data_IF_716156927203
#
_entry.id   IF_716156927203
#
_cell.length_a   1.000
_cell.length_b   1.000
_cell.length_c   1.000
_cell.angle_alpha   90.00
_cell.angle_beta   90.00
_cell.angle_gamma   90.00
#
_symmetry.space_group_name_H-M   'P 1'
#
loop_
_entity.id
_entity.type
_entity.pdbx_description
1 polymer ?
#
# COMPACT_ATOMS: atom_id res chain seq x y z
N UNK A 1 3.75 12.34 -28.89
CA UNK A 1 5.02 12.01 -29.63
C UNK A 1 5.57 10.89 -28.83
N UNK A 2 5.56 9.89 -29.84
CA UNK A 2 6.08 8.39 -29.66
C UNK A 2 7.34 8.38 -30.05
N UNK A 3 8.10 7.20 -29.17
CA UNK A 3 9.76 6.71 -29.43
C UNK A 3 9.43 5.34 -29.80
N UNK A 4 9.79 4.43 -30.70
CA UNK A 4 9.69 3.36 -30.83
C UNK A 4 11.48 2.66 -30.81
N UNK A 5 11.83 1.74 -30.03
CA UNK A 5 13.26 0.98 -30.39
C UNK A 5 12.79 -0.13 -30.92
N UNK A 6 13.50 -0.88 -31.67
CA UNK A 6 14.00 -2.04 -32.23
C UNK A 6 12.11 -2.97 -32.16
N UNK A 7 11.37 -2.34 -32.49
CA UNK A 7 9.80 -2.76 -32.85
C UNK A 7 8.53 -2.31 -31.25
N UNK A 8 9.58 -2.16 -30.44
CA UNK A 8 8.87 -1.98 -29.00
C UNK A 8 8.66 -0.36 -28.76
N UNK A 9 7.81 -0.23 -28.55
CA UNK A 9 7.17 1.02 -28.07
C UNK A 9 7.99 1.48 -27.00
N UNK A 10 9.02 2.44 -26.92
CA UNK A 10 9.53 3.03 -25.50
C UNK A 10 8.96 4.34 -25.12
N UNK A 11 8.05 5.20 -25.84
CA UNK A 11 7.08 6.03 -25.38
C UNK A 11 6.51 6.28 -26.24
N UNK A 12 5.29 7.03 -25.21
CA UNK A 12 4.66 6.55 -23.88
C UNK A 12 4.70 5.38 -23.47
N UNK A 13 5.47 5.17 -22.56
CA UNK A 13 5.47 4.02 -21.52
C UNK A 13 3.84 3.78 -20.98
N UNK A 14 3.02 3.02 -21.71
CA UNK A 14 1.39 2.62 -21.06
C UNK A 14 1.58 1.46 -19.32
N UNK A 15 1.48 2.10 -18.58
CA UNK A 15 1.77 1.02 -17.17
C UNK A 15 0.16 0.24 -17.42
N UNK A 16 0.25 -1.16 -17.26
CA UNK A 16 -1.19 -1.87 -16.82
C UNK A 16 -1.11 -1.85 -15.81
N UNK A 17 -0.66 -1.63 -14.50
CA UNK A 17 -1.16 -1.00 -12.81
C UNK A 17 -2.20 -0.04 -13.03
N UNK A 18 -2.79 -0.12 -11.79
CA UNK A 18 -3.59 0.90 -11.44
C UNK A 18 -2.95 2.04 -10.22
N UNK A 19 -3.73 3.06 -10.93
CA UNK A 19 -2.99 4.29 -10.44
C UNK A 19 -2.65 4.30 -8.61
N UNK A 20 -1.90 5.55 -8.23
CA UNK A 20 -1.36 5.44 -6.67
C UNK A 20 -3.16 5.88 -6.22
N UNK A 21 -3.13 5.22 -4.97
CA UNK A 21 -4.53 5.70 -3.99
C UNK A 21 -4.36 7.73 -4.32
N UNK A 22 -5.27 8.35 -3.64
CA UNK A 22 -5.22 9.38 -3.63
C UNK A 22 -4.61 10.25 -2.40
N UNK A 23 -4.39 9.53 -1.33
CA UNK A 23 -3.79 9.75 -0.27
C UNK A 23 -2.78 9.34 0.32
N UNK A 24 -1.81 8.80 -0.67
CA UNK A 24 -0.71 7.92 -0.91
C UNK A 24 0.43 8.95 -0.59
N UNK A 25 1.08 9.11 0.56
CA UNK A 25 2.00 9.81 0.88
C UNK A 25 3.48 9.82 -0.63
N UNK A 26 3.72 10.65 -0.60
CA UNK A 26 5.04 11.33 -1.61
C UNK A 26 5.88 10.47 -1.65
N UNK A 27 6.86 10.11 -0.39
CA UNK A 27 7.66 9.03 -0.68
C UNK A 27 7.17 7.62 -1.27
N UNK A 28 6.49 7.49 -0.91
CA UNK A 28 5.21 5.97 -1.01
C UNK A 28 5.05 5.92 -2.85
N UNK A 29 4.58 7.23 -2.74
CA UNK A 29 3.76 7.13 -4.05
C UNK A 29 5.21 7.44 -5.28
N UNK A 30 6.22 7.91 -4.89
CA UNK A 30 7.23 7.75 -6.03
C UNK A 30 7.93 6.39 -6.00
N UNK A 31 8.27 5.88 -5.23
CA UNK A 31 8.43 4.05 -5.11
C UNK A 31 7.40 3.46 -6.46
N UNK A 32 5.88 3.47 -5.90
CA UNK A 32 5.10 3.31 -6.50
C UNK A 32 5.07 3.75 -7.93
N UNK A 33 5.46 4.71 -8.50
CA UNK A 33 5.13 5.28 -9.69
C UNK A 33 6.25 4.28 -10.12
N UNK A 34 7.66 4.30 -9.91
CA UNK A 34 8.74 3.54 -10.02
C UNK A 34 8.29 2.41 -10.35
N UNK A 35 7.89 1.39 -9.42
CA UNK A 35 7.12 0.12 -9.79
C UNK A 35 6.21 -0.20 -11.08
N UNK A 36 5.23 1.10 -11.45
CA UNK A 36 4.37 1.15 -12.25
C UNK A 36 5.29 1.45 -13.55
N UNK A 37 6.47 2.28 -13.46
CA UNK A 37 6.70 2.10 -14.94
C UNK A 37 7.66 1.08 -15.33
N UNK A 38 8.20 -0.09 -14.49
CA UNK A 38 9.36 -1.07 -14.70
C UNK A 38 8.34 -2.67 -14.49
N UNK A 39 7.23 -2.28 -14.16
CA UNK A 39 6.23 -3.63 -13.96
C UNK A 39 6.26 -4.65 -14.97
N UNK A 40 6.08 -3.77 -16.64
CA UNK A 40 6.16 -4.32 -17.78
C UNK A 40 7.12 -5.14 -18.40
N UNK A 41 8.43 -4.66 -17.79
CA UNK A 41 9.67 -5.08 -18.45
C UNK A 41 10.40 -5.77 -17.40
N UNK A 42 10.37 -5.52 -16.11
CA UNK A 42 10.59 -6.53 -14.96
C UNK A 42 9.29 -6.69 -13.51
N UNK A 43 8.77 -7.52 -13.66
CA UNK A 43 7.62 -7.44 -12.43
C UNK A 43 8.05 -7.90 -11.22
N UNK A 44 9.34 -8.21 -11.24
CA UNK A 44 10.04 -9.20 -10.29
C UNK A 44 10.86 -7.49 -9.28
N UNK A 45 11.26 -6.72 -9.96
CA UNK A 45 11.59 -5.73 -9.64
C UNK A 45 10.72 -4.81 -9.32
N UNK A 46 9.22 -4.94 -9.99
CA UNK A 46 8.29 -3.81 -9.58
C UNK A 46 7.92 -4.48 -8.36
N UNK A 47 7.54 -5.52 -7.89
CA UNK A 47 7.44 -6.57 -6.80
C UNK A 47 8.52 -5.95 -5.66
N UNK A 48 9.72 -6.21 -5.57
CA UNK A 48 10.73 -5.65 -4.86
C UNK A 48 10.68 -4.11 -4.52
N UNK A 49 10.17 -3.45 -4.91
CA UNK A 49 9.71 -1.58 -5.05
C UNK A 49 8.37 -1.77 -4.30
N UNK A 50 7.23 -2.59 -4.82
CA UNK A 50 5.98 -2.43 -4.02
C UNK A 50 6.45 -3.23 -2.29
N UNK A 51 7.16 -3.75 -2.46
CA UNK A 51 7.56 -4.25 -0.91
C UNK A 51 8.22 -3.61 -0.09
N UNK A 52 9.24 -2.48 -0.78
CA UNK A 52 9.61 -1.78 -0.13
C UNK A 52 8.48 -0.30 0.57
N UNK A 53 7.76 -0.25 -0.61
CA UNK A 53 6.70 0.65 -0.36
C UNK A 53 5.73 0.88 0.65
N UNK A 54 5.19 -0.70 0.63
CA UNK A 54 4.77 -1.22 1.95
C UNK A 54 5.62 -1.23 3.29
N UNK A 55 6.49 -1.01 3.48
CA UNK A 55 7.70 -1.39 4.62
C UNK A 55 7.36 0.33 4.91
N UNK A 56 8.06 1.07 4.09
CA UNK A 56 7.76 2.64 4.41
C UNK A 56 6.62 3.26 4.63
N UNK A 57 5.28 2.31 3.68
CA UNK A 57 3.77 2.94 4.43
C UNK A 57 3.68 2.00 5.88
N UNK A 58 4.50 1.09 6.19
CA UNK A 58 4.03 0.60 7.57
C UNK A 58 4.83 1.98 8.83
N UNK A 59 6.32 2.32 8.29
CA UNK A 59 6.86 2.96 9.28
C UNK A 59 6.40 4.63 9.14
N UNK A 60 5.63 4.66 7.58
CA UNK A 60 5.25 6.21 7.99
C UNK A 60 3.62 6.03 8.98
N UNK A 61 2.88 5.07 8.70
CA UNK A 61 1.91 5.05 10.01
C UNK A 61 2.12 4.63 11.26
N UNK A 62 3.50 4.07 11.74
CA UNK A 62 3.85 3.97 13.22
C UNK A 62 4.63 5.10 13.35
N UNK A 63 5.25 6.17 12.56
CA UNK A 63 6.20 6.95 12.79
C UNK A 63 7.10 6.08 13.79
N UNK A 64 7.71 5.86 13.23
CA UNK A 64 8.41 4.53 13.86
C UNK A 64 9.74 4.72 12.60
N UNK A 65 10.80 4.05 12.79
CA UNK A 65 11.93 4.05 11.60
C UNK A 65 12.51 3.06 12.06
N UNK A 66 13.01 2.23 10.92
CA UNK A 66 13.71 1.14 10.77
C UNK A 66 13.15 -0.38 11.39
N UNK A 67 11.54 -0.46 11.63
CA UNK A 67 11.42 -1.55 12.33
C UNK A 67 10.92 -3.05 10.78
N UNK A 68 11.56 -4.26 11.24
CA UNK A 68 11.38 -4.39 10.32
C UNK A 68 9.45 -5.10 10.41
N UNK A 69 9.64 -5.36 9.06
CA UNK A 69 8.09 -5.16 8.68
C UNK A 69 7.09 -6.26 9.20
N UNK A 70 7.55 -6.94 10.22
CA UNK A 70 7.35 -7.88 10.99
C UNK A 70 6.31 -7.43 12.29
N UNK A 71 7.70 -6.76 13.00
CA UNK A 71 7.63 -5.61 14.31
C UNK A 71 6.63 -4.65 13.56
N UNK A 72 6.21 -4.06 12.79
CA UNK A 72 5.60 -2.90 12.06
C UNK A 72 4.10 -3.59 12.13
N UNK A 73 4.08 -4.74 11.71
CA UNK A 73 2.81 -5.25 11.38
C UNK A 73 1.99 -5.56 13.19
N UNK A 74 2.77 -6.26 13.98
CA UNK A 74 2.24 -6.32 15.20
C UNK A 74 2.54 -5.36 15.92
N UNK A 75 3.17 -4.08 15.60
CA UNK A 75 2.18 -2.54 16.20
C UNK A 75 1.26 -1.88 16.17
N UNK A 76 1.37 -1.98 14.28
CA UNK A 76 -0.11 -1.56 13.83
C UNK A 76 -1.30 -2.43 14.79
N UNK A 77 -1.15 -3.77 14.49
CA UNK A 77 -2.39 -4.49 15.14
C UNK A 77 -2.89 -3.95 16.45
N UNK A 78 -1.85 -3.72 17.38
CA UNK A 78 -2.23 -2.80 18.90
C UNK A 78 -2.52 -1.54 18.67
N UNK A 79 -2.26 -0.69 17.98
CA UNK A 79 -2.93 0.13 17.55
C UNK A 79 -4.65 -0.31 16.87
N UNK A 80 -5.28 -1.29 16.57
CA UNK A 80 -6.55 -1.30 15.89
C UNK A 80 -6.71 -1.38 14.94
N UNK A 81 -5.47 -1.63 13.87
CA UNK A 81 -5.53 -2.30 12.42
C UNK A 81 -6.54 -3.42 12.41
N UNK A 82 -7.20 -3.15 11.15
CA UNK A 82 -8.04 -4.25 10.87
C UNK A 82 -7.73 -5.14 10.32
N UNK A 83 -8.51 -6.35 11.02
CA UNK A 83 -7.91 -7.67 10.83
C UNK A 83 -7.43 -7.97 9.51
N UNK A 84 -8.07 -7.59 8.49
CA UNK A 84 -8.12 -8.04 6.57
C UNK A 84 -6.48 -7.04 6.01
N UNK A 85 -6.66 -6.03 6.77
CA UNK A 85 -5.65 -5.19 6.54
C UNK A 85 -3.90 -5.61 7.53
N UNK A 86 -4.26 -6.36 7.90
CA UNK A 86 -3.43 -7.46 8.48
C UNK A 86 -2.88 -8.27 7.82
N UNK A 87 -3.63 -9.23 7.69
CA UNK A 87 -3.44 -10.29 6.86
C UNK A 87 -2.84 -9.90 5.36
N UNK A 88 -3.62 -9.06 4.48
CA UNK A 88 -3.24 -8.45 3.71
C UNK A 88 -1.32 -7.97 3.82
N UNK A 89 -0.73 -7.40 4.74
CA UNK A 89 0.24 -7.31 4.31
C UNK A 89 1.17 -8.22 5.24
N UNK A 90 1.02 -9.29 5.84
CA UNK A 90 1.24 -11.06 6.05
C UNK A 90 1.50 -11.76 4.90
N UNK A 91 0.44 -11.39 4.25
CA UNK A 91 0.54 -11.79 2.33
C UNK A 91 1.75 -11.74 1.87
N UNK A 92 1.74 -10.25 1.98
CA UNK A 92 3.14 -9.39 1.05
C UNK A 92 4.22 -9.68 1.78
N UNK A 93 4.35 -10.24 3.54
CA UNK A 93 5.97 -10.73 3.96
C UNK A 93 6.21 -11.99 3.54
N UNK A 94 5.00 -13.27 3.43
CA UNK A 94 5.28 -14.17 2.74
C UNK A 94 5.45 -14.13 1.44
N UNK A 95 5.25 -13.82 0.57
CA UNK A 95 5.30 -13.56 -1.04
C UNK A 95 6.70 -13.48 -1.27
N UNK A 96 7.18 -11.72 -0.34
CA UNK A 96 8.22 -11.28 -0.88
C UNK A 96 9.67 -12.33 -0.53
N UNK A 97 9.60 -12.81 0.67
CA UNK A 97 10.50 -13.97 1.42
C UNK A 97 10.37 -15.14 0.74
N UNK A 98 9.34 -15.92 -0.16
CA UNK A 98 9.29 -17.19 -0.80
C UNK A 98 9.59 -16.96 -2.20
N UNK A 99 9.54 -15.72 -3.15
CA UNK A 99 10.27 -15.58 -3.92
C UNK A 99 11.60 -15.61 -4.47
N UNK A 100 12.06 -16.78 -3.61
CA UNK A 100 13.67 -17.23 -3.73
C UNK A 100 13.88 -18.50 -3.34
N UNK A 101 12.97 -19.56 -3.30
CA UNK A 101 12.82 -21.04 -3.21
C UNK A 101 12.21 -21.75 -4.02
N UNK A 102 13.38 -22.60 -4.84
CA UNK A 102 12.45 -23.60 -5.73
C UNK A 102 11.55 -24.92 -5.53
N UNK A 103 10.71 -24.66 -5.65
CA UNK A 103 9.36 -25.21 -4.95
C UNK A 103 7.94 -25.11 -4.73
N UNK A 104 7.73 -24.03 -3.91
CA UNK A 104 7.04 -23.26 -3.55
C UNK A 104 6.45 -21.96 -4.87
N UNK A 105 5.48 -22.04 -4.87
CA UNK A 105 4.66 -20.44 -5.79
C UNK A 105 5.55 -19.96 -7.06
N UNK A 106 5.44 -20.39 -8.22
CA UNK A 106 6.82 -20.04 -9.07
C UNK A 106 6.43 -18.23 -9.51
N UNK A 107 6.65 -17.57 -8.87
CA UNK A 107 6.83 -16.43 -9.16
C UNK A 107 7.45 -15.71 -10.29
N UNK A 108 8.14 -16.58 -10.59
CA UNK A 108 9.27 -16.13 -12.82
C UNK A 108 8.10 -15.52 -13.32
N UNK A 109 6.84 -16.16 -13.31
CA UNK A 109 5.74 -16.07 -14.73
C UNK A 109 4.58 -14.95 -14.52
N UNK A 110 3.89 -14.36 -13.14
CA UNK A 110 3.13 -13.71 -13.38
C UNK A 110 3.07 -12.06 -13.39
N UNK A 111 3.36 -11.51 -14.28
CA UNK A 111 2.64 -9.77 -14.07
C UNK A 111 0.97 -9.79 -13.24
N UNK A 112 0.88 -10.40 -13.03
CA UNK A 112 -0.28 -10.99 -12.28
C UNK A 112 -0.46 -10.35 -10.79
N UNK A 113 0.75 -11.21 -10.47
CA UNK A 113 0.70 -11.18 -9.09
C UNK A 113 1.43 -9.89 -8.66
N UNK A 114 2.60 -9.20 -9.26
CA UNK A 114 2.99 -7.16 -9.40
C UNK A 114 1.64 -6.60 -9.12
N UNK A 115 0.74 -6.86 -9.97
CA UNK A 115 -0.73 -6.50 -10.75
C UNK A 115 -1.44 -6.76 -8.88
N UNK A 116 -1.64 -7.34 -8.17
CA UNK A 116 -2.11 -7.89 -7.10
C UNK A 116 -1.20 -6.78 -6.13
N UNK A 117 -0.26 -6.66 -5.97
CA UNK A 117 0.79 -6.29 -4.95
C UNK A 117 0.32 -4.69 -5.55
N UNK A 118 -0.09 -4.23 -6.16
CA UNK A 118 -0.23 -2.53 -6.48
C UNK A 118 -1.70 -2.19 -6.06
N UNK A 119 -2.27 -3.41 -6.19
CA UNK A 119 -3.85 -3.29 -5.62
C UNK A 119 -4.15 -3.34 -4.39
N UNK A 120 -2.86 -3.97 -3.39
CA UNK A 120 -2.95 -4.05 -2.08
C UNK A 120 -2.65 -2.67 -1.50
N UNK A 121 -1.22 -2.76 -1.89
CA UNK A 121 -0.80 -1.29 -1.27
C UNK A 121 -2.09 0.10 -1.88
N UNK A 122 -2.64 0.00 -2.94
CA UNK A 122 -3.84 0.88 -2.44
C UNK A 122 -5.01 1.00 -2.13
N UNK A 123 -4.98 -0.50 -1.68
CA UNK A 123 -5.82 -1.11 -0.85
C UNK A 123 -5.77 -0.33 1.26
N UNK A 124 -4.61 -1.03 1.56
CA UNK A 124 -3.90 -0.67 2.89
C UNK A 124 -4.17 1.38 2.86
N UNK A 125 -3.67 1.74 1.82
CA UNK A 125 -3.79 3.56 1.65
C UNK A 125 -5.08 4.07 1.95
N UNK A 126 -5.99 3.07 1.25
CA UNK A 126 -7.35 4.04 1.38
C UNK A 126 -7.98 3.24 2.48
N UNK A 127 -7.86 2.12 3.37
CA UNK A 127 -8.13 1.54 4.76
C UNK A 127 -7.45 2.61 6.14
N UNK A 128 -6.41 2.62 6.03
CA UNK A 128 -5.49 3.11 6.69
C UNK A 128 -5.14 4.95 6.94
N UNK A 129 -5.79 5.56 5.65
CA UNK A 129 -5.37 6.91 5.52
C UNK A 129 -6.54 7.65 5.03
N UNK A 130 -6.95 7.44 3.37
CA UNK A 130 -8.40 7.47 2.69
C UNK A 130 -9.59 7.48 3.89
N UNK A 131 -10.10 6.46 4.39
CA UNK A 131 -11.32 6.54 5.27
C UNK A 131 -11.49 7.11 6.14
N UNK A 132 -10.07 6.79 7.11
CA UNK A 132 -10.28 7.65 8.52
C UNK A 132 -10.47 9.02 8.35
N UNK A 133 -9.48 9.66 7.19
CA UNK A 133 -9.59 11.13 6.82
C UNK A 133 -11.11 11.28 6.12
N UNK A 134 -11.46 11.00 5.58
CA UNK A 134 -13.08 11.00 4.88
C UNK A 134 -13.93 10.75 6.14
N UNK A 135 -13.92 9.84 7.26
CA UNK A 135 -14.69 9.86 8.02
C UNK A 135 -14.81 10.80 9.41
N UNK A 136 -13.42 11.74 9.57
CA UNK A 136 -12.91 12.42 9.91
C UNK A 136 -13.25 14.28 9.72
N UNK A 137 -13.29 14.21 7.71
CA UNK A 137 -13.87 15.05 7.33
C UNK A 137 -15.88 15.18 8.12
N UNK A 138 -16.46 14.30 7.62
CA UNK A 138 -18.07 13.72 7.71
C UNK A 138 -18.33 14.31 8.99
N UNK A 139 -17.16 14.13 10.15
CA UNK A 139 -17.60 13.88 11.40
C UNK A 139 -17.39 16.02 12.01
N UNK A 140 -16.58 16.31 11.51
CA UNK A 140 -16.39 17.72 11.82
C UNK A 140 -17.40 18.79 10.65
N UNK A 141 -18.25 17.67 9.77
CA UNK A 141 -19.40 19.14 9.64
C UNK A 141 -20.12 18.85 10.54
N UNK A 142 -20.43 17.96 11.60
CA UNK A 142 -21.66 17.84 12.78
C UNK A 142 -21.59 19.09 13.60
N UNK A 143 -22.62 19.76 13.89
CA UNK A 143 -22.64 20.84 14.96
C UNK A 143 -22.24 21.05 15.99
N UNK A 144 -21.66 21.75 16.48
CA UNK A 144 -20.44 22.15 17.81
C UNK A 144 -21.55 21.10 18.87
N UNK A 145 -22.60 21.37 19.35
CA UNK A 145 -23.85 20.55 20.01
C UNK A 145 -24.02 18.99 20.18
N UNK A 146 -23.84 18.86 19.07
CA UNK A 146 -24.04 16.97 18.84
C UNK A 146 -22.29 16.42 19.26
N UNK A 147 -21.22 17.18 18.83
CA UNK A 147 -20.55 16.65 18.97
C UNK A 147 -19.80 16.54 20.82
N UNK A 148 -19.89 17.95 21.33
CA UNK A 148 -20.20 18.16 22.71
C UNK A 148 -20.95 16.68 23.86
N UNK A 149 -21.83 16.22 23.06
CA UNK A 149 -23.03 15.57 23.97
C UNK A 149 -22.26 14.22 23.45
N UNK A 150 -22.00 13.29 22.56
CA UNK A 150 -20.76 12.36 21.86
C UNK A 150 -20.20 12.63 22.62
N UNK A 151 -18.92 13.59 23.18
CA UNK A 151 -17.70 13.18 23.69
C UNK A 151 -18.18 13.00 25.41
N UNK A 152 -19.08 13.83 25.83
CA UNK A 152 -19.60 13.17 27.21
C UNK A 152 -20.28 11.89 27.40
N UNK A 153 -21.03 11.70 26.17
CA UNK A 153 -21.61 9.98 26.36
C UNK A 153 -20.02 9.42 26.55
N UNK A 154 -19.19 9.54 25.89
CA UNK A 154 -17.88 8.46 25.48
C UNK A 154 -16.95 8.60 26.74
N UNK A 155 -16.81 9.89 27.29
CA UNK A 155 -15.82 9.78 28.60
C UNK A 155 -16.68 9.69 30.03
N UNK A 156 -18.30 8.84 29.97
CA UNK A 156 -18.74 8.67 30.76
C UNK A 156 -18.84 6.74 31.16
N UNK A 157 -17.88 6.47 30.28
CA UNK A 157 -17.69 5.30 30.25
C UNK A 157 -16.20 4.38 31.01
#
# INVERSE_FOLDING_TARGET
>A
MSIWVRKKLAFPSYSIAPIAAVDMPDQIKAVFDEARAIVATSPKGAAALLRLAIQELCDSLLKTSGSNLNQAIGDLVKQGMPKKVQQALDLVRVIGNNAVHPGQIDFNDNNDIALKLFGLVNAIVNIMITQPKEIDDLYNVLPKIARESIEKRDVSK
#
